data_IF_772126410912
#
_entry.id   IF_772126410912
#
_cell.length_a   1.000
_cell.length_b   1.000
_cell.length_c   1.000
_cell.angle_alpha   90.00
_cell.angle_beta   90.00
_cell.angle_gamma   90.00
#
_symmetry.space_group_name_H-M   'P 1'
#
loop_
_entity.id
_entity.type
_entity.pdbx_description
1 polymer ?
#
# COMPACT_ATOMS: atom_id res chain seq x y z
N UNK A 1 2.73 -15.44 13.82
CA UNK A 1 3.72 -14.66 13.27
C UNK A 1 3.64 -14.07 12.71
N UNK A 2 4.39 -12.76 12.77
CA UNK A 2 4.19 -11.88 11.57
C UNK A 2 5.71 -10.92 11.86
N UNK A 3 6.18 -10.55 10.59
CA UNK A 3 7.58 -9.74 10.84
C UNK A 3 7.76 -8.25 10.65
N UNK A 4 6.54 -7.50 10.76
CA UNK A 4 6.07 -6.26 10.47
C UNK A 4 5.58 -5.85 11.46
N UNK A 5 5.39 -4.14 11.25
CA UNK A 5 4.68 -3.39 12.19
C UNK A 5 2.82 -3.16 11.76
N UNK A 6 2.59 -3.17 10.64
CA UNK A 6 1.68 -3.21 10.10
C UNK A 6 0.20 -4.67 10.43
N UNK A 7 -1.05 -4.41 10.17
CA UNK A 7 -2.13 -5.53 10.46
C UNK A 7 -1.93 -6.40 9.08
N UNK A 8 -1.91 -7.80 9.27
CA UNK A 8 -1.35 -8.64 8.68
C UNK A 8 -2.70 -9.44 8.07
N UNK A 9 -3.47 -8.81 7.18
CA UNK A 9 -4.92 -9.41 6.65
C UNK A 9 -5.12 -10.93 6.84
N UNK A 10 -3.90 -11.29 5.74
CA UNK A 10 -4.02 -13.14 6.44
C UNK A 10 -4.45 -13.59 7.35
N UNK A 11 -3.19 -13.00 8.64
CA UNK A 11 -3.54 -13.52 10.06
C UNK A 11 -5.18 -13.38 10.73
N UNK A 12 -5.83 -11.84 10.11
CA UNK A 12 -6.66 -11.60 11.19
C UNK A 12 -7.94 -12.79 10.39
N UNK A 13 -7.86 -13.09 9.26
CA UNK A 13 -8.92 -13.73 8.81
C UNK A 13 -8.91 -15.07 9.17
N UNK A 14 -7.17 -15.76 9.41
CA UNK A 14 -7.58 -16.83 10.24
C UNK A 14 -7.76 -16.75 11.76
N UNK A 15 -7.56 -15.59 12.54
CA UNK A 15 -7.89 -15.75 13.86
C UNK A 15 -9.40 -15.56 13.62
N UNK A 16 -9.78 -14.90 13.20
CA UNK A 16 -11.44 -14.88 12.76
C UNK A 16 -11.87 -16.47 12.49
N UNK A 17 -11.73 -16.87 11.71
CA UNK A 17 -12.13 -18.51 11.24
C UNK A 17 -11.30 -19.27 12.44
N UNK A 18 -10.92 -19.47 13.05
CA UNK A 18 -10.11 -20.29 14.01
C UNK A 18 -11.44 -20.02 15.42
N UNK A 19 -11.37 -18.67 15.98
CA UNK A 19 -12.16 -17.90 16.75
C UNK A 19 -13.79 -18.91 16.82
N UNK A 20 -14.54 -18.87 15.62
CA UNK A 20 -16.05 -18.94 14.97
C UNK A 20 -15.75 -20.36 15.36
N UNK A 21 -14.64 -21.60 15.31
CA UNK A 21 -14.97 -22.61 15.54
C UNK A 21 -14.95 -22.84 17.04
N UNK A 22 -14.49 -22.06 17.63
CA UNK A 22 -14.18 -22.19 19.12
C UNK A 22 -12.66 -22.48 19.50
N UNK A 23 -11.88 -22.34 18.45
CA UNK A 23 -10.37 -22.58 18.33
C UNK A 23 -9.82 -21.22 19.97
N UNK A 24 -8.99 -21.72 20.87
CA UNK A 24 -8.05 -20.82 21.68
C UNK A 24 -6.81 -20.63 20.85
N UNK A 25 -6.85 -19.23 20.49
CA UNK A 25 -5.68 -18.06 20.10
C UNK A 25 -4.59 -17.10 20.53
N UNK A 26 -3.93 -16.94 20.65
CA UNK A 26 -2.96 -16.10 20.96
C UNK A 26 -1.65 -15.62 19.97
N UNK A 27 -1.01 -14.96 20.56
CA UNK A 27 0.21 -14.61 19.67
C UNK A 27 1.38 -15.71 20.32
N UNK A 28 2.66 -16.10 18.96
CA UNK A 28 3.49 -17.37 19.52
C UNK A 28 3.98 -16.49 20.82
N UNK A 29 4.55 -17.79 21.82
CA UNK A 29 4.97 -17.79 23.04
C UNK A 29 5.83 -18.68 22.91
N UNK A 30 7.52 -18.33 22.85
CA UNK A 30 8.79 -19.80 22.20
C UNK A 30 9.00 -20.80 23.57
N UNK A 31 7.87 -20.39 24.43
CA UNK A 31 7.92 -21.45 25.77
C UNK A 31 7.08 -22.18 25.74
N UNK A 32 6.05 -21.96 24.67
CA UNK A 32 5.00 -22.67 24.64
C UNK A 32 4.47 -23.73 23.29
N UNK A 33 4.24 -25.12 23.74
CA UNK A 33 3.59 -25.80 22.75
C UNK A 33 2.52 -25.48 21.97
N UNK A 34 2.35 -25.96 20.92
CA UNK A 34 0.53 -25.55 20.07
C UNK A 34 0.96 -26.51 18.95
N UNK A 35 -0.56 -26.59 19.02
CA UNK A 35 -1.14 -27.88 18.17
C UNK A 35 -0.28 -27.33 16.56
N UNK A 36 -0.99 -26.20 16.51
CA UNK A 36 -0.53 -25.77 14.59
C UNK A 36 -0.01 -23.81 14.97
N UNK A 37 0.87 -23.64 14.56
CA UNK A 37 1.49 -22.15 14.15
C UNK A 37 1.54 -21.94 12.58
N UNK A 38 0.55 -20.30 12.53
CA UNK A 38 0.72 -19.73 11.60
C UNK A 38 2.10 -18.67 11.07
N UNK A 39 2.94 -18.80 10.43
CA UNK A 39 3.84 -17.77 10.00
C UNK A 39 3.64 -17.19 8.88
N UNK A 40 3.13 -15.53 9.05
CA UNK A 40 3.24 -14.81 7.54
C UNK A 40 4.01 -13.72 7.78
N UNK A 41 4.64 -13.90 6.19
CA UNK A 41 5.62 -12.98 5.74
C UNK A 41 5.71 -12.44 4.45
N UNK A 42 5.37 -11.14 4.40
CA UNK A 42 4.68 -10.45 3.43
C UNK A 42 5.85 -9.95 2.06
N UNK A 43 7.23 -9.44 2.81
CA UNK A 43 8.31 -9.30 2.15
C UNK A 43 9.57 -10.48 2.21
N UNK A 44 10.38 -10.63 1.15
CA UNK A 44 11.26 -11.37 1.28
C UNK A 44 12.75 -10.80 2.34
N UNK A 45 13.56 -12.27 2.88
CA UNK A 45 14.83 -11.67 3.59
C UNK A 45 15.24 -10.57 3.71
N UNK A 46 15.74 -10.04 2.60
CA UNK A 46 16.30 -8.81 2.29
C UNK A 46 15.35 -7.90 3.28
N UNK A 47 14.32 -7.88 3.35
CA UNK A 47 13.45 -6.13 4.05
C UNK A 47 12.34 -6.89 5.16
N UNK A 48 12.46 -8.57 5.42
CA UNK A 48 11.68 -9.10 6.62
C UNK A 48 12.39 -10.13 7.03
N UNK A 49 13.18 -10.41 8.34
CA UNK A 49 13.92 -11.21 8.40
C UNK A 49 13.25 -12.40 8.87
N UNK A 50 13.05 -13.72 8.45
CA UNK A 50 12.36 -14.54 9.14
C UNK A 50 12.47 -15.08 10.35
N UNK A 51 11.62 -15.45 11.39
CA UNK A 51 11.76 -15.88 13.04
C UNK A 51 12.81 -16.86 13.21
N UNK A 52 13.70 -17.00 13.59
CA UNK A 52 14.96 -17.85 14.37
C UNK A 52 14.79 -18.44 15.32
N UNK A 53 13.60 -18.09 16.16
CA UNK A 53 13.65 -18.81 17.34
C UNK A 53 13.05 -20.22 17.32
N UNK A 54 13.08 -21.14 18.56
CA UNK A 54 12.98 -22.33 18.11
C UNK A 54 11.03 -22.15 18.21
N UNK A 55 10.30 -23.02 17.41
CA UNK A 55 8.92 -23.19 17.57
C UNK A 55 8.79 -24.16 17.99
N UNK A 56 7.82 -24.30 19.28
CA UNK A 56 7.24 -26.15 19.53
C UNK A 56 5.76 -26.17 19.13
N UNK A 57 5.65 -26.71 17.82
CA UNK A 57 4.13 -27.12 17.87
C UNK A 57 4.23 -28.36 16.66
N UNK A 58 3.17 -29.14 16.71
CA UNK A 58 3.24 -30.28 16.05
C UNK A 58 2.73 -29.86 14.10
N UNK A 59 2.21 -28.64 14.04
CA UNK A 59 2.19 -28.04 12.65
C UNK A 59 2.63 -26.51 12.75
N UNK A 60 3.36 -26.68 11.20
CA UNK A 60 3.71 -25.16 11.77
C UNK A 60 2.93 -24.59 9.62
N UNK A 61 2.68 -23.79 9.41
CA UNK A 61 1.89 -23.57 8.11
C UNK A 61 2.65 -22.19 7.82
N UNK A 62 3.12 -22.10 7.08
CA UNK A 62 4.07 -21.05 6.51
C UNK A 62 3.22 -20.08 5.21
N UNK A 63 2.92 -18.99 5.04
CA UNK A 63 2.28 -18.28 3.95
C UNK A 63 2.66 -16.43 3.73
N UNK A 64 2.53 -16.27 2.85
CA UNK A 64 2.32 -15.03 2.77
C UNK A 64 3.32 -14.46 1.26
N UNK A 65 3.53 -13.51 0.83
CA UNK A 65 4.65 -13.08 -0.07
C UNK A 65 6.03 -13.76 0.13
N UNK A 66 6.07 -13.13 1.23
CA UNK A 66 7.67 -13.39 1.07
C UNK A 66 7.98 -15.24 1.68
N UNK A 67 6.77 -16.07 1.43
CA UNK A 67 7.44 -17.35 1.52
C UNK A 67 7.33 -17.94 -0.12
N UNK A 68 6.09 -17.15 -0.42
CA UNK A 68 6.11 -17.32 -1.55
C UNK A 68 4.55 -17.19 -2.39
N UNK A 69 4.84 -16.77 -4.04
CA UNK A 69 3.41 -16.16 -4.61
C UNK A 69 2.69 -16.68 -4.71
N UNK A 70 2.13 -18.33 -4.64
CA UNK A 70 1.41 -19.21 -5.03
C UNK A 70 0.71 -19.69 -3.95
N UNK A 71 1.25 -18.73 -2.57
CA UNK A 71 0.40 -18.92 -1.28
C UNK A 71 -1.17 -18.37 -1.59
N UNK A 72 -1.95 -19.22 -1.07
CA UNK A 72 -3.36 -18.52 -0.73
C UNK A 72 -3.81 -18.76 0.54
N UNK A 73 -4.69 -18.31 1.14
CA UNK A 73 -5.86 -18.87 1.82
C UNK A 73 -7.10 -19.74 0.99
N UNK A 74 -7.72 -21.10 2.15
CA UNK A 74 -8.12 -21.69 1.92
C UNK A 74 -9.71 -20.51 1.22
N UNK A 75 -10.41 -20.81 0.49
CA UNK A 75 -11.84 -20.36 0.37
C UNK A 75 -12.59 -19.46 1.53
N UNK A 76 -12.69 -20.78 2.37
CA UNK A 76 -13.53 -20.31 3.53
C UNK A 76 -13.01 -19.67 4.72
N UNK A 77 -11.36 -19.14 4.73
CA UNK A 77 -10.91 -18.19 5.04
C UNK A 77 -11.00 -16.86 4.58
N UNK A 78 -10.66 -17.13 3.37
CA UNK A 78 -10.39 -15.81 2.59
C UNK A 78 -11.80 -14.81 2.58
N UNK A 79 -12.75 -15.49 2.66
CA UNK A 79 -14.30 -14.59 2.62
C UNK A 79 -14.26 -14.42 4.11
N UNK A 80 -13.65 -14.89 5.03
CA UNK A 80 -14.03 -14.47 6.42
C UNK A 80 -13.61 -13.32 7.03
N UNK A 81 -14.64 -12.40 7.30
CA UNK A 81 -14.01 -10.96 7.86
C UNK A 81 -12.94 -10.92 9.08
N UNK A 82 -12.15 -10.25 8.48
CA UNK A 82 -11.11 -9.81 9.71
C UNK A 82 -11.03 -10.29 10.75
N UNK A 83 -10.54 -10.38 12.11
CA UNK A 83 -10.84 -9.99 12.89
C UNK A 83 -9.27 -8.92 13.62
N UNK A 84 -10.52 -7.70 13.75
CA UNK A 84 -9.45 -6.53 14.10
C UNK A 84 -9.09 -6.44 15.54
N UNK A 85 -9.34 -7.38 15.69
CA UNK A 85 -9.02 -7.13 17.37
C UNK A 85 -7.51 -7.44 17.64
N UNK A 86 -6.74 -8.72 16.42
CA UNK A 86 -5.70 -9.24 16.47
C UNK A 86 -4.88 -7.75 16.87
N UNK A 87 -4.78 -6.86 16.20
CA UNK A 87 -4.11 -6.04 16.53
C UNK A 87 -4.56 -4.25 16.59
N UNK A 88 -4.69 -3.96 18.20
CA UNK A 88 -5.62 -2.67 18.64
C UNK A 88 -5.38 -1.85 18.60
N UNK A 89 -3.74 -1.58 18.13
CA UNK A 89 -3.19 -0.31 17.97
C UNK A 89 -3.72 0.05 16.39
N UNK A 90 -4.74 -0.42 15.80
CA UNK A 90 -4.92 -0.15 14.14
C UNK A 90 -6.44 -0.40 14.40
N UNK A 91 -7.05 -0.16 15.68
CA UNK A 91 -8.59 -0.52 15.48
C UNK A 91 -9.93 0.62 15.27
N UNK A 92 -10.17 0.38 14.92
CA UNK A 92 -11.12 1.63 14.04
C UNK A 92 -11.02 1.86 12.45
N UNK A 93 -9.97 1.04 11.76
CA UNK A 93 -9.85 0.67 10.44
C UNK A 93 -9.97 -0.77 9.98
N UNK A 94 -10.86 -0.32 8.79
CA UNK A 94 -11.06 -2.02 7.96
C UNK A 94 -10.14 -1.92 6.90
N UNK A 95 -9.35 -3.20 6.70
CA UNK A 95 -8.45 -3.60 5.51
C UNK A 95 -9.02 -4.33 4.82
N UNK A 96 -8.69 -4.38 3.45
CA UNK A 96 -9.26 -5.51 2.52
C UNK A 96 -9.07 -5.14 1.28
N UNK A 97 -9.47 -6.16 0.18
CA UNK A 97 -9.35 -5.97 -0.94
C UNK A 97 -10.90 -6.06 -1.80
N UNK A 98 -11.35 -5.07 -2.61
CA UNK A 98 -12.98 -5.15 -3.26
C UNK A 98 -12.47 -5.85 -4.56
N UNK A 99 -10.97 -5.76 -4.93
CA UNK A 99 -10.31 -6.45 -6.57
C UNK A 99 -9.34 -6.72 -6.31
N UNK A 100 -8.83 -7.99 -7.27
CA UNK A 100 -7.60 -7.74 -7.41
C UNK A 100 -6.89 -8.47 -9.09
N UNK A 101 -5.50 -7.92 -9.13
CA UNK A 101 -5.42 -8.14 -10.25
C UNK A 101 -4.76 -6.60 -10.81
N UNK A 102 -4.05 -6.74 -11.58
CA UNK A 102 -3.19 -6.17 -12.75
C UNK A 102 -3.22 -5.79 -14.09
N UNK A 103 -3.75 -5.25 -15.14
CA UNK A 103 -3.13 -5.62 -16.39
C UNK A 103 -2.28 -5.11 -17.22
N UNK A 104 -1.24 -3.92 -16.08
CA UNK A 104 -0.47 -3.40 -16.38
C UNK A 104 0.65 -4.49 -16.74
N UNK A 105 1.10 -5.44 -15.83
CA UNK A 105 2.27 -6.44 -16.33
C UNK A 105 3.71 -5.47 -15.85
N UNK A 106 3.77 -4.65 -15.32
CA UNK A 106 5.45 -3.44 -14.76
C UNK A 106 6.31 -4.89 -14.52
N UNK A 107 7.13 -4.54 -14.90
CA UNK A 107 8.53 -5.70 -14.60
C UNK A 107 9.11 -5.55 -13.39
N UNK A 108 8.93 -4.78 -12.81
CA UNK A 108 9.32 -4.32 -11.44
C UNK A 108 7.95 -5.04 -10.39
N UNK A 109 7.18 -5.56 -10.90
CA UNK A 109 5.68 -5.41 -9.95
C UNK A 109 5.09 -6.75 -10.20
N UNK A 110 5.16 -7.89 -8.62
CA UNK A 110 4.63 -9.24 -8.85
C UNK A 110 2.97 -9.24 -8.78
N UNK A 111 2.10 -8.16 -8.96
CA UNK A 111 0.74 -8.26 -9.13
C UNK A 111 0.48 -9.37 -9.83
N UNK A 112 1.33 -9.34 -11.32
CA UNK A 112 0.61 -9.64 -12.84
C UNK A 112 0.78 -11.35 -12.36
N UNK A 113 1.92 -11.83 -11.32
CA UNK A 113 2.31 -13.07 -11.40
C UNK A 113 1.87 -13.88 -9.85
N UNK A 114 1.01 -13.18 -9.14
CA UNK A 114 0.68 -13.34 -7.96
C UNK A 114 -0.81 -13.75 -8.12
N UNK A 115 -1.70 -12.03 -8.66
CA UNK A 115 -3.06 -12.12 -8.87
C UNK A 115 -3.63 -12.07 -10.23
N UNK A 116 -2.64 -12.09 -11.10
CA UNK A 116 -3.16 -12.50 -12.54
C UNK A 116 -3.11 -11.04 -13.06
N UNK A 117 -2.90 -11.12 -14.68
CA UNK A 117 -3.00 -9.76 -15.30
C UNK A 117 -4.58 -8.75 -15.60
N UNK A 118 -5.62 -9.39 -15.17
CA UNK A 118 -6.98 -8.68 -15.41
C UNK A 118 -7.29 -8.48 -13.95
N UNK A 119 -7.38 -7.44 -13.80
CA UNK A 119 -9.04 -6.73 -12.48
C UNK A 119 -9.72 -7.53 -12.47
N UNK A 120 -10.40 -8.27 -11.53
CA UNK A 120 -11.49 -8.77 -10.84
C UNK A 120 -12.03 -8.46 -10.07
N UNK A 121 -13.38 -8.10 -9.67
CA UNK A 121 -14.02 -8.11 -8.24
C UNK A 121 -13.98 -9.39 -7.52
N UNK A 122 -13.42 -9.07 -6.05
CA UNK A 122 -12.80 -10.11 -5.11
C UNK A 122 -13.99 -10.76 -3.88
N UNK A 123 -14.43 -9.09 -3.85
CA UNK A 123 -15.46 -9.23 -2.17
C UNK A 123 -16.34 -7.84 -2.75
N UNK A 124 -17.17 -8.26 -1.56
CA UNK A 124 -18.28 -6.90 -1.35
C UNK A 124 -17.75 -5.88 0.24
N UNK A 125 -17.59 -4.70 -0.16
CA UNK A 125 -17.30 -3.91 0.97
C UNK A 125 -17.64 -4.64 2.28
N UNK A 126 -18.96 -5.16 2.56
CA UNK A 126 -19.36 -6.11 3.74
C UNK A 126 -18.78 -7.06 4.13
N UNK A 127 -17.72 -7.52 3.36
CA UNK A 127 -17.55 -9.06 3.71
C UNK A 127 -15.84 -8.08 4.87
N UNK A 128 -15.73 -7.31 4.61
CA UNK A 128 -14.18 -7.13 5.82
C UNK A 128 -14.35 -5.62 6.26
N UNK A 129 -15.82 -4.69 6.40
CA UNK A 129 -16.12 -3.38 6.69
C UNK A 129 -17.40 -3.68 7.28
N UNK A 130 -17.19 -3.30 8.93
CA UNK A 130 -18.53 -3.59 10.29
C UNK A 130 -19.02 -2.00 10.13
N UNK A 131 -18.60 -1.24 9.63
CA UNK A 131 -18.69 0.33 10.62
C UNK A 131 -17.48 0.92 10.99
N UNK A 132 -16.42 0.73 10.88
CA UNK A 132 -14.89 1.33 10.51
C UNK A 132 -15.47 2.73 10.27
N UNK A 133 -14.61 3.68 10.78
CA UNK A 133 -14.37 4.75 10.99
C UNK A 133 -13.60 5.33 9.22
N UNK A 134 -12.78 4.50 8.98
CA UNK A 134 -11.37 4.16 7.83
C UNK A 134 -11.50 3.13 7.51
N UNK A 135 -11.15 2.85 6.25
CA UNK A 135 -10.95 1.63 4.90
C UNK A 135 -9.77 1.99 4.59
N UNK A 136 -8.75 0.88 4.51
CA UNK A 136 -7.87 0.99 3.58
C UNK A 136 -7.68 -0.15 2.62
N UNK A 137 -7.68 -0.02 1.51
CA UNK A 137 -8.12 -0.18 0.32
C UNK A 137 -6.51 -1.45 -0.21
N UNK A 138 -6.01 -2.19 0.11
CA UNK A 138 -5.11 -2.82 -0.56
C UNK A 138 -5.28 -3.47 -2.14
N UNK A 139 -5.97 -2.91 -3.37
CA UNK A 139 -6.33 -3.00 -4.51
C UNK A 139 -5.36 -2.16 -5.22
N UNK A 140 -4.76 -3.20 -6.01
CA UNK A 140 -3.55 -3.33 -7.30
C UNK A 140 -3.59 -1.81 -8.09
N UNK A 141 -5.38 -2.37 -8.59
CA UNK A 141 -6.04 -1.19 -9.32
C UNK A 141 -7.66 -1.66 -9.64
N UNK A 142 -7.85 -0.58 -8.23
CA UNK A 142 -9.90 -0.38 -8.37
C UNK A 142 -10.10 -0.04 -9.60
N UNK A 143 -9.58 0.79 -10.29
CA UNK A 143 -10.15 1.58 -11.65
C UNK A 143 -10.40 0.65 -13.03
N UNK A 144 -9.38 -0.58 -12.90
CA UNK A 144 -9.11 -1.26 -13.91
C UNK A 144 -10.41 -2.86 -13.90
N UNK A 145 -11.11 -2.59 -12.85
CA UNK A 145 -11.94 -3.02 -12.44
C UNK A 145 -13.13 -2.72 -13.06
N UNK A 146 -14.14 -4.12 -14.34
CA UNK A 146 -15.34 -3.91 -14.82
C UNK A 146 -16.12 -3.27 -14.07
N UNK A 147 -16.49 -3.64 -12.64
CA UNK A 147 -17.22 -3.42 -11.86
C UNK A 147 -16.77 -1.77 -10.94
N UNK A 148 -15.64 -1.40 -11.54
CA UNK A 148 -15.27 -0.16 -10.61
C UNK A 148 -16.30 0.77 -10.16
N UNK A 149 -17.37 1.06 -10.89
CA UNK A 149 -18.66 1.90 -10.32
C UNK A 149 -19.42 1.43 -8.97
N UNK A 150 -19.69 0.03 -8.98
CA UNK A 150 -20.41 -0.73 -7.72
C UNK A 150 -19.57 -0.60 -6.71
N UNK A 151 -17.94 -1.25 -6.80
CA UNK A 151 -17.39 -0.86 -5.72
C UNK A 151 -17.07 0.42 -5.50
N UNK A 152 -17.15 1.48 -6.11
CA UNK A 152 -16.70 2.43 -5.77
C UNK A 152 -18.06 3.56 -4.80
N UNK A 153 -19.19 2.79 -5.53
CA UNK A 153 -20.55 3.38 -4.90
C UNK A 153 -20.79 2.60 -3.60
N UNK A 154 -20.28 1.36 -3.38
CA UNK A 154 -20.18 0.87 -2.25
C UNK A 154 -19.58 2.12 -0.74
N UNK A 155 -17.91 1.95 -1.30
CA UNK A 155 -17.30 2.99 -0.44
C UNK A 155 -17.74 4.20 -0.44
N UNK A 156 -18.91 5.00 -1.28
CA UNK A 156 -19.04 6.29 -1.07
C UNK A 156 -20.65 6.34 -0.11
N UNK A 157 -21.01 5.16 0.12
CA UNK A 157 -22.27 4.41 0.81
C UNK A 157 -21.78 4.43 2.62
N UNK A 158 -20.75 3.90 2.83
CA UNK A 158 -19.92 3.86 3.55
C UNK A 158 -19.90 4.64 4.55
N UNK A 159 -19.60 6.28 3.82
CA UNK A 159 -19.27 7.09 4.86
C UNK A 159 -18.06 7.31 5.53
N UNK A 160 -17.34 6.04 5.42
CA UNK A 160 -15.99 6.25 5.87
C UNK A 160 -14.62 6.77 5.27
N UNK A 161 -13.48 6.88 5.92
CA UNK A 161 -12.55 7.64 5.28
C UNK A 161 -11.57 6.84 4.56
N UNK A 162 -11.51 6.57 3.49
CA UNK A 162 -11.11 5.59 2.20
C UNK A 162 -9.50 5.89 2.50
N UNK A 163 -8.82 5.16 2.13
CA UNK A 163 -7.25 5.54 1.78
C UNK A 163 -7.08 4.10 0.69
N UNK A 164 -6.86 4.55 -0.28
CA UNK A 164 -6.57 3.59 -1.87
C UNK A 164 -4.77 3.26 -1.69
N UNK A 165 -4.58 2.84 -0.73
CA UNK A 165 -3.35 2.31 -0.24
C UNK A 165 -2.40 1.97 -1.31
N UNK A 166 -2.60 1.45 -2.40
CA UNK A 166 -1.35 0.89 -3.74
C UNK A 166 -1.62 1.18 -4.99
N UNK A 167 -2.48 2.52 -5.01
CA UNK A 167 -2.62 3.60 -6.09
C UNK A 167 -3.67 2.77 -7.11
N UNK A 168 -4.41 3.91 -7.72
CA UNK A 168 -4.70 4.33 -9.34
C UNK A 168 -4.19 4.50 -10.45
N UNK A 169 -4.32 3.82 -10.76
CA UNK A 169 -4.00 4.07 -12.25
C UNK A 169 -4.64 5.77 -13.29
N UNK A 170 -4.20 6.26 -12.85
CA UNK A 170 -3.98 7.76 -13.43
C UNK A 170 -4.37 7.88 -14.58
N UNK A 171 -3.73 6.83 -15.61
CA UNK A 171 -4.42 6.34 -17.28
C UNK A 171 -5.43 6.42 -17.42
N UNK A 172 -6.44 5.90 -16.19
CA UNK A 172 -7.37 5.28 -16.49
C UNK A 172 -9.18 6.13 -16.12
N UNK A 173 -8.41 7.24 -15.69
CA UNK A 173 -9.20 8.55 -15.30
C UNK A 173 -10.10 9.09 -16.27
N UNK A 174 -11.37 8.55 -16.31
CA UNK A 174 -12.39 9.70 -17.02
C UNK A 174 -13.33 10.12 -15.70
N UNK A 175 -14.51 10.98 -16.67
CA UNK A 175 -15.31 12.11 -15.88
C UNK A 175 -15.96 11.19 -15.12
N UNK A 176 -17.07 10.32 -15.58
CA UNK A 176 -17.71 9.50 -14.43
C UNK A 176 -16.81 8.75 -13.56
N UNK A 177 -15.77 8.59 -13.76
CA UNK A 177 -14.60 7.48 -12.48
C UNK A 177 -14.37 8.56 -11.68
N UNK A 178 -13.92 10.03 -11.99
CA UNK A 178 -14.05 11.27 -10.87
C UNK A 178 -14.97 11.63 -10.71
N UNK A 179 -16.44 11.65 -10.86
CA UNK A 179 -17.38 11.69 -10.44
C UNK A 179 -17.85 11.01 -9.25
N UNK A 180 -17.83 9.48 -9.32
CA UNK A 180 -17.97 8.50 -8.40
C UNK A 180 -16.53 8.49 -7.09
N UNK A 181 -15.18 8.67 -7.40
CA UNK A 181 -14.20 8.74 -6.54
C UNK A 181 -14.71 10.33 -5.63
N UNK A 182 -14.96 11.47 -6.28
CA UNK A 182 -15.97 12.52 -5.81
C UNK A 182 -16.62 11.92 -4.62
N UNK A 183 -17.42 11.37 -4.42
CA UNK A 183 -18.34 10.89 -4.00
C UNK A 183 -18.39 10.07 -2.99
N UNK A 184 -16.85 10.04 -2.90
CA UNK A 184 -16.05 8.95 -1.58
C UNK A 184 -15.14 9.64 -0.77
N UNK A 185 -15.84 9.42 0.79
CA UNK A 185 -14.99 10.42 1.78
C UNK A 185 -13.79 10.19 1.76
N UNK A 186 -12.74 11.02 0.96
CA UNK A 186 -11.09 10.37 0.64
C UNK A 186 -10.09 10.56 1.71
N UNK A 187 -9.75 10.06 2.29
CA UNK A 187 -8.88 10.09 3.06
C UNK A 187 -6.99 10.30 1.93
N UNK A 188 -6.92 9.31 1.88
CA UNK A 188 -5.53 9.67 0.42
C UNK A 188 -5.86 9.09 -0.60
N UNK A 189 -5.50 9.32 -1.63
CA UNK A 189 -5.08 8.95 -2.88
C UNK A 189 -3.98 8.64 -2.95
N UNK A 190 -4.07 7.87 -3.87
CA UNK A 190 -1.96 7.11 -4.62
C UNK A 190 -2.55 7.12 -5.81
N UNK A 191 -1.17 7.44 -6.74
CA UNK A 191 -1.45 7.39 -7.90
C UNK A 191 0.44 6.53 -8.26
N UNK A 192 0.90 6.09 -9.19
CA UNK A 192 2.20 6.38 -9.82
C UNK A 192 2.57 6.79 -11.10
N UNK A 193 3.83 7.03 -10.84
CA UNK A 193 4.54 7.65 -12.03
C UNK A 193 5.91 6.57 -12.14
N UNK A 194 6.17 5.69 -12.06
CA UNK A 194 7.09 4.63 -12.10
C UNK A 194 8.01 4.48 -13.58
N UNK A 195 6.95 4.69 -14.75
CA UNK A 195 7.98 4.54 -16.09
C UNK A 195 9.16 6.22 -16.56
N UNK A 196 10.11 6.40 -16.27
CA UNK A 196 10.07 7.87 -16.89
C UNK A 196 9.79 8.29 -18.38
N UNK A 197 10.01 7.18 -19.29
CA UNK A 197 9.28 7.28 -20.82
C UNK A 197 7.89 7.83 -20.80
N UNK A 198 7.17 7.48 -19.72
CA UNK A 198 5.51 7.80 -19.82
C UNK A 198 5.53 8.94 -19.54
N UNK A 199 4.71 10.12 -20.41
CA UNK A 199 4.50 11.46 -20.08
C UNK A 199 2.72 11.20 -19.65
N UNK A 200 2.92 11.10 -18.08
CA UNK A 200 1.29 11.22 -17.35
C UNK A 200 0.85 13.09 -17.16
N UNK A 201 2.06 13.87 -17.73
CA UNK A 201 1.47 15.12 -17.18
C UNK A 201 -0.54 15.69 -17.73
N UNK A 202 -1.03 15.15 -18.81
CA UNK A 202 -1.91 15.31 -19.22
C UNK A 202 -3.18 14.81 -18.25
N UNK A 203 -2.48 12.94 -17.58
CA UNK A 203 -3.80 12.70 -17.04
C UNK A 203 -3.71 13.08 -15.71
N UNK A 204 -2.59 13.90 -14.95
CA UNK A 204 -2.89 13.90 -13.70
C UNK A 204 -3.51 15.50 -13.82
N UNK A 205 -3.01 16.50 -14.89
CA UNK A 205 -3.31 17.80 -15.15
C UNK A 205 -5.41 17.52 -15.02
N UNK A 206 -5.72 16.56 -16.14
CA UNK A 206 -7.19 16.66 -16.27
C UNK A 206 -7.92 16.14 -14.89
N UNK A 207 -7.11 15.13 -14.00
CA UNK A 207 -7.35 14.53 -13.14
C UNK A 207 -7.66 16.55 -11.80
N UNK A 208 -6.94 16.44 -12.07
CA UNK A 208 -6.67 18.24 -11.23
C UNK A 208 -7.68 18.82 -11.38
N UNK A 209 -8.10 18.77 -12.43
CA UNK A 209 -9.24 19.92 -12.94
C UNK A 209 -10.44 19.52 -12.77
N UNK A 210 -10.87 17.81 -12.52
CA UNK A 210 -12.09 17.21 -12.26
C UNK A 210 -12.27 16.87 -10.75
N UNK A 211 -11.63 16.82 -10.32
CA UNK A 211 -11.56 16.30 -8.35
C UNK A 211 -11.75 17.02 -7.45
N UNK A 212 -12.67 16.98 -6.53
CA UNK A 212 -13.16 18.00 -5.49
C UNK A 212 -12.07 18.04 -4.61
N UNK A 213 -10.73 16.71 -4.42
CA UNK A 213 -10.05 16.65 -3.60
C UNK A 213 -8.94 17.73 -4.07
N UNK A 214 -9.22 18.91 -3.53
CA UNK A 214 -7.95 20.15 -3.95
C UNK A 214 -6.75 20.27 -2.79
N UNK A 215 -6.78 19.24 -1.77
CA UNK A 215 -5.47 19.65 -1.04
C UNK A 215 -4.34 17.88 -1.09
N UNK A 216 -3.34 18.57 -1.84
CA UNK A 216 -2.20 17.92 -2.38
C UNK A 216 -1.58 17.31 -1.51
N UNK A 217 -1.76 17.29 0.05
CA UNK A 217 -1.62 16.23 0.77
C UNK A 217 -2.34 14.91 0.77
N UNK A 218 -3.56 15.07 0.28
CA UNK A 218 -4.14 13.73 0.05
C UNK A 218 -4.37 12.94 -1.52
N UNK A 219 -2.89 14.08 -2.44
CA UNK A 219 -2.96 13.18 -3.69
C UNK A 219 -1.25 12.84 -3.63
N UNK A 220 -1.21 11.72 -3.18
CA UNK A 220 0.16 11.07 -3.59
C UNK A 220 0.69 10.48 -5.07
N UNK A 221 1.65 10.68 -5.07
CA UNK A 221 2.28 9.84 -6.24
C UNK A 221 3.49 9.57 -5.81
N UNK A 222 3.41 7.71 -5.89
CA UNK A 222 4.67 6.82 -6.09
C UNK A 222 5.85 7.10 -7.24
N UNK A 223 7.15 7.87 -6.98
CA UNK A 223 7.59 7.58 -7.97
C UNK A 223 8.91 6.66 -7.70
N UNK A 224 8.68 5.60 -8.68
CA UNK A 224 9.87 4.59 -8.71
C UNK A 224 10.99 5.56 -9.01
N UNK A 225 12.33 4.46 -8.48
CA UNK A 225 13.41 5.41 -8.94
C UNK A 225 14.80 4.16 -8.52
N UNK A 226 15.84 4.25 -9.53
CA UNK A 226 16.75 3.02 -9.55
C UNK A 226 16.48 1.78 -9.98
N UNK A 227 15.36 1.80 -10.81
CA UNK A 227 14.84 0.64 -11.73
C UNK A 227 15.26 1.01 -13.14
N UNK A 228 14.62 2.08 -14.11
CA UNK A 228 14.94 2.05 -15.47
C UNK A 228 14.96 3.75 -15.36
N UNK A 229 15.78 4.87 -14.71
CA UNK A 229 15.24 5.74 -14.70
C UNK A 229 16.78 6.25 -14.05
N UNK A 230 16.95 7.62 -14.91
CA UNK A 230 18.16 8.37 -14.54
C UNK A 230 17.85 9.20 -13.19
N UNK A 231 18.79 10.11 -12.91
CA UNK A 231 18.18 10.76 -11.56
C UNK A 231 17.60 12.00 -12.15
N UNK A 232 18.05 12.88 -13.34
CA UNK A 232 17.10 13.65 -13.89
C UNK A 232 15.93 13.55 -14.38
N UNK A 233 15.72 12.09 -14.86
CA UNK A 233 14.21 11.96 -15.00
C UNK A 233 13.60 11.71 -13.53
N UNK A 234 13.93 11.18 -12.96
CA UNK A 234 13.52 11.45 -11.62
C UNK A 234 13.37 13.15 -10.92
N UNK A 235 14.27 13.46 -10.91
CA UNK A 235 13.94 14.82 -10.63
C UNK A 235 13.06 15.34 -11.13
N UNK A 236 12.91 15.13 -12.97
CA UNK A 236 12.17 15.95 -13.81
C UNK A 236 10.40 15.53 -13.10
N UNK A 237 9.95 13.76 -12.93
CA UNK A 237 9.02 13.83 -12.39
C UNK A 237 8.48 14.54 -11.19
N UNK A 238 9.20 14.35 -10.10
CA UNK A 238 9.30 15.00 -8.62
C UNK A 238 8.85 16.92 -8.88
N UNK A 239 9.67 17.54 -10.03
CA UNK A 239 9.24 18.74 -9.92
C UNK A 239 7.74 19.23 -10.10
N UNK A 240 7.77 18.25 -11.59
CA UNK A 240 6.23 18.07 -12.44
C UNK A 240 5.07 17.82 -11.34
N UNK A 241 5.42 17.07 -10.90
CA UNK A 241 4.25 16.50 -9.51
C UNK A 241 4.31 17.81 -8.41
N UNK A 242 5.52 17.99 -8.07
CA UNK A 242 5.13 18.73 -7.36
C UNK A 242 4.25 19.95 -8.00
N UNK A 243 4.80 20.74 -8.66
CA UNK A 243 4.08 22.03 -9.78
C UNK A 243 2.81 21.82 -9.90
N UNK A 244 2.23 20.55 -10.48
CA UNK A 244 1.03 20.35 -10.54
C UNK A 244 0.28 19.96 -9.16
N UNK A 245 0.68 20.54 -8.00
CA UNK A 245 0.13 20.06 -6.84
C UNK A 245 -0.23 18.74 -6.25
N UNK A 246 0.22 17.69 -6.88
CA UNK A 246 0.75 16.71 -5.69
C UNK A 246 2.01 16.28 -5.19
N UNK A 247 1.83 15.10 -4.27
CA UNK A 247 2.66 14.82 -2.94
C UNK A 247 3.21 13.44 -3.65
N UNK A 248 4.93 13.95 -4.47
CA UNK A 248 5.42 12.97 -5.05
C UNK A 248 5.94 12.19 -3.24
N UNK A 249 6.46 10.81 -3.89
CA UNK A 249 6.63 10.02 -2.33
C UNK A 249 7.85 9.06 -3.62
N UNK A 250 9.02 8.62 -3.28
CA UNK A 250 9.99 8.11 -3.82
C UNK A 250 9.88 6.72 -3.29
N UNK A 251 9.54 6.06 -4.13
CA UNK A 251 10.42 4.43 -4.09
C UNK A 251 11.71 3.82 -4.55
N UNK A 252 12.43 3.66 -3.54
CA UNK A 252 13.76 3.06 -4.14
C UNK A 252 13.48 1.57 -4.64
N UNK A 253 13.87 1.20 -6.11
CA UNK A 253 14.24 0.01 -6.32
C UNK A 253 15.52 -0.48 -5.54
N UNK A 254 15.43 -1.72 -5.11
CA UNK A 254 16.32 -2.63 -4.70
C UNK A 254 17.53 -1.93 -3.59
N UNK A 255 16.82 -0.71 -2.62
CA UNK A 255 17.08 0.35 -1.99
C UNK A 255 18.64 -0.25 -0.97
N UNK A 256 18.78 -1.39 -1.02
CA UNK A 256 20.28 -1.94 -0.54
C UNK A 256 21.36 -1.80 -1.32
N UNK A 257 21.32 -1.51 -2.21
CA UNK A 257 22.16 -1.03 -3.53
C UNK A 257 22.32 -0.19 -4.02
N UNK A 258 21.24 0.86 -3.84
CA UNK A 258 20.86 2.02 -4.26
C UNK A 258 22.40 2.68 -4.40
N UNK A 259 22.32 4.05 -5.09
CA UNK A 259 23.28 5.07 -4.99
C UNK A 259 23.19 5.84 -4.05
N UNK A 260 24.19 5.75 -3.11
CA UNK A 260 23.69 7.38 -2.34
C UNK A 260 23.14 8.92 -3.01
N UNK A 261 23.30 8.96 -4.11
CA UNK A 261 21.93 10.17 -4.73
C UNK A 261 20.50 9.89 -4.67
N UNK A 262 20.31 8.66 -5.07
CA UNK A 262 18.61 8.20 -4.71
C UNK A 262 18.61 8.02 -3.54
N UNK A 263 19.29 7.44 -2.80
CA UNK A 263 18.59 7.65 -0.85
C UNK A 263 19.39 8.67 -0.09
N UNK A 264 19.52 10.24 -1.37
CA UNK A 264 19.38 11.56 -0.91
C UNK A 264 17.99 12.22 -0.78
N UNK A 265 17.91 11.79 -2.60
CA UNK A 265 16.71 11.84 -3.07
C UNK A 265 15.37 11.60 -2.75
N UNK A 266 15.38 10.30 -1.94
CA UNK A 266 14.04 9.64 -1.19
C UNK A 266 14.19 10.43 0.10
N UNK A 267 15.41 10.92 0.66
CA UNK A 267 15.44 11.47 2.06
C UNK A 267 14.86 12.58 1.97
N UNK A 268 15.11 13.45 0.85
CA UNK A 268 14.61 14.78 0.59
C UNK A 268 13.04 14.81 0.58
N UNK A 269 13.02 14.23 -0.56
CA UNK A 269 11.05 14.04 -0.98
C UNK A 269 10.08 13.50 0.18
N UNK A 270 10.51 12.40 1.15
CA UNK A 270 9.53 11.82 1.61
C UNK A 270 9.84 12.31 2.81
N UNK A 271 10.60 13.09 3.40
CA UNK A 271 10.49 14.07 4.33
C UNK A 271 9.91 15.65 4.01
N UNK A 272 8.49 15.41 4.41
CA UNK A 272 7.48 16.43 3.73
C UNK A 272 8.40 17.73 4.30
N UNK A 273 8.75 17.92 5.36
CA UNK A 273 9.25 19.39 5.83
C UNK A 273 10.46 19.80 4.99
N UNK A 274 11.10 18.60 4.98
CA UNK A 274 12.79 19.17 3.88
C UNK A 274 12.25 19.41 2.60
N UNK A 275 11.15 18.62 1.75
CA UNK A 275 10.78 18.82 0.69
C UNK A 275 10.05 20.18 0.75
N UNK A 276 9.32 20.96 1.47
CA UNK A 276 9.16 21.92 1.32
C UNK A 276 10.26 23.35 1.76
N UNK A 277 10.49 23.08 2.49
CA UNK A 277 12.05 23.88 3.02
C UNK A 277 13.01 24.10 1.95
N UNK A 278 13.26 23.30 1.32
CA UNK A 278 14.36 23.21 -0.02
C UNK A 278 13.51 22.98 -1.04
N UNK A 279 13.82 23.97 -1.84
CA UNK A 279 12.95 23.72 -3.22
C UNK A 279 13.57 23.16 -4.18
N UNK A 280 14.92 23.12 -4.59
CA UNK A 280 15.76 22.51 -4.74
C UNK A 280 16.67 21.81 -4.61
N UNK A 281 16.80 20.35 -5.18
CA UNK A 281 17.49 19.37 -4.63
C UNK A 281 19.45 19.56 -4.53
N UNK A 282 19.96 20.48 -5.54
CA UNK A 282 20.94 20.76 -4.85
C UNK A 282 21.16 21.56 -3.89
N UNK A 283 20.27 22.36 -3.43
CA UNK A 283 20.27 22.71 -1.81
C UNK A 283 20.39 21.89 -0.87
N UNK A 284 20.01 20.51 -1.05
CA UNK A 284 20.04 20.06 0.02
C UNK A 284 20.55 19.21 0.71
N UNK A 285 21.68 20.11 2.03
CA UNK A 285 22.48 19.11 2.76
C UNK A 285 22.11 18.47 3.95
N UNK A 286 22.19 17.01 3.62
CA UNK A 286 21.99 16.40 4.44
C UNK A 286 22.42 16.19 6.07
N UNK A 287 23.80 16.47 5.98
CA UNK A 287 24.73 16.66 6.79
C UNK A 287 24.18 18.19 8.10
N UNK A 288 24.24 19.32 7.54
CA UNK A 288 23.78 20.70 7.88
C UNK A 288 22.03 20.46 8.53
N UNK A 289 21.25 19.58 7.42
CA UNK A 289 20.08 18.93 8.40
C UNK A 289 20.14 18.64 9.84
N UNK A 290 20.96 17.70 10.03
CA UNK A 290 21.19 16.90 10.37
C UNK A 290 21.00 17.39 11.86
N UNK A 291 22.58 18.24 11.89
CA UNK A 291 23.53 19.17 12.93
C UNK A 291 21.69 20.15 13.34
N UNK A 292 21.17 20.79 12.35
CA UNK A 292 19.96 21.97 13.03
C UNK A 292 19.20 20.93 13.71
N UNK A 293 18.29 19.62 13.37
CA UNK A 293 17.68 18.81 14.15
C UNK A 293 17.74 18.81 15.35
N UNK A 294 19.31 18.34 15.53
CA UNK A 294 19.81 18.28 17.12
C UNK A 294 20.08 18.95 18.18
N UNK A 295 20.16 20.35 17.71
CA UNK A 295 20.11 21.64 18.06
C UNK A 295 19.20 21.99 18.46
N UNK A 296 18.00 21.98 18.10
CA UNK A 296 17.06 21.65 18.27
C UNK A 296 15.73 21.15 19.03
N UNK A 297 16.38 20.10 19.95
CA UNK A 297 16.34 19.00 21.27
C UNK A 297 16.72 19.89 22.30
#
# INVERSE_FOLDING_TARGET
MDSHNFPNLCLMKLSAYHKARGDTLEWHDGRKHYDLVYMSRVFTDSYSKDYSGTIHADCIIRGGTGYGLNNRLPEEVEHTCPDYTLYPKFEGTAYGFLSRGCPRGCGFCIVGEKEGRRTVAVADLAEFWRGEKEIKLLDANLLACPDWERLLQQLAQSGAMVDFTQGLDVRLITPEKVEMLNKVKTKMLHFAWDNPEDDLTGYFKRFSELTTVKDYRKRRVYVLTNYNSSHEQDLYRIYTLRDMGYDPYVMVYEKPTAPPITRKLQRWVNNKWLFRAVLDFNDFDPAGWEKRKNNRK
#
